data_IF_167779473839
#
_entry.id   IF_167779473839
#
_cell.length_a   1.000
_cell.length_b   1.000
_cell.length_c   1.000
_cell.angle_alpha   90.00
_cell.angle_beta   90.00
_cell.angle_gamma   90.00
#
_symmetry.space_group_name_H-M   'P 1'
#
loop_
_entity.id
_entity.type
_entity.pdbx_description
1 polymer ?
#
# COMPACT_ATOMS: atom_id res chain seq x y z
N UNK A 1 19.88 17.22 -2.37
CA UNK A 1 18.74 16.67 -1.06
C UNK A 1 19.09 14.82 -1.10
N UNK A 2 19.42 14.96 -0.13
CA UNK A 2 20.02 13.45 -0.07
C UNK A 2 18.98 12.53 0.73
N UNK A 3 19.06 11.58 0.41
CA UNK A 3 17.81 10.43 1.35
C UNK A 3 18.46 10.66 2.09
N UNK A 4 17.85 10.72 3.55
CA UNK A 4 18.54 10.61 4.99
C UNK A 4 19.17 9.43 4.83
N UNK A 5 20.11 9.26 4.97
CA UNK A 5 21.40 7.59 4.85
C UNK A 5 20.42 6.65 6.32
N UNK A 6 19.57 7.61 7.27
CA UNK A 6 18.75 6.41 8.08
C UNK A 6 17.68 5.95 7.45
N UNK A 7 17.41 6.04 6.46
CA UNK A 7 15.79 5.05 5.84
C UNK A 7 16.53 3.99 5.04
N UNK A 8 17.56 3.85 4.63
CA UNK A 8 18.64 3.21 3.73
C UNK A 8 18.88 1.80 5.07
N UNK A 9 19.65 2.51 5.72
CA UNK A 9 20.06 1.93 6.92
C UNK A 9 19.11 0.66 7.36
N UNK A 10 17.96 1.89 7.89
CA UNK A 10 16.48 0.94 8.37
C UNK A 10 15.70 -0.01 7.69
N UNK A 11 15.99 -0.27 6.30
CA UNK A 11 15.67 -1.13 5.69
C UNK A 11 16.25 -2.23 5.72
N UNK A 12 18.19 -2.07 5.27
CA UNK A 12 18.81 -2.80 5.87
C UNK A 12 19.16 -3.47 7.50
N UNK A 13 18.57 -2.37 8.40
CA UNK A 13 18.80 -3.52 9.69
C UNK A 13 17.60 -4.56 10.15
N UNK A 14 15.93 -3.95 9.58
CA UNK A 14 14.97 -5.24 9.60
C UNK A 14 15.46 -5.81 8.45
N UNK A 15 15.49 -6.09 7.35
CA UNK A 15 16.10 -7.22 6.52
C UNK A 15 17.16 -8.32 6.98
N UNK A 16 18.14 -7.62 7.70
CA UNK A 16 19.30 -8.86 8.10
C UNK A 16 19.09 -9.09 9.41
N UNK A 17 19.11 -8.26 10.50
CA UNK A 17 19.11 -8.95 11.54
C UNK A 17 18.22 -9.99 12.31
N UNK A 18 16.92 -10.08 11.43
CA UNK A 18 16.19 -11.27 11.13
C UNK A 18 16.51 -12.79 10.85
N UNK A 19 17.47 -12.58 9.68
CA UNK A 19 17.52 -13.43 8.64
C UNK A 19 18.48 -14.48 9.57
N UNK A 20 19.46 -14.36 10.94
CA UNK A 20 19.97 -15.52 11.29
C UNK A 20 19.39 -16.07 12.50
N UNK A 21 18.52 -15.12 12.76
CA UNK A 21 17.61 -16.65 14.03
C UNK A 21 16.77 -17.24 13.51
N UNK A 22 16.67 -16.89 12.10
CA UNK A 22 14.99 -17.69 11.03
C UNK A 22 15.27 -19.09 10.52
N UNK A 23 16.84 -19.61 10.38
CA UNK A 23 17.17 -20.51 9.94
C UNK A 23 16.91 -22.21 10.52
N UNK A 24 16.68 -21.94 11.59
CA UNK A 24 16.04 -23.11 12.66
C UNK A 24 14.34 -23.31 13.03
N UNK A 25 13.94 -22.71 12.58
CA UNK A 25 12.10 -22.64 12.42
C UNK A 25 11.37 -22.69 11.58
N UNK A 26 11.41 -23.33 10.75
CA UNK A 26 11.42 -22.67 9.53
C UNK A 26 10.06 -23.90 9.06
N UNK A 27 9.57 -25.23 10.14
CA UNK A 27 9.08 -25.81 9.38
C UNK A 27 7.42 -25.62 10.07
N UNK A 28 7.32 -25.29 10.91
CA UNK A 28 6.00 -24.96 11.83
C UNK A 28 4.73 -24.53 11.99
N UNK A 29 5.16 -23.07 11.66
CA UNK A 29 4.25 -21.77 11.78
C UNK A 29 4.40 -20.45 11.04
N UNK A 30 4.04 -21.04 9.86
CA UNK A 30 3.97 -19.95 8.13
C UNK A 30 2.71 -19.58 7.99
N UNK A 31 1.56 -20.07 8.58
CA UNK A 31 0.12 -20.29 7.79
C UNK A 31 -0.90 -18.87 8.00
N UNK A 32 -1.19 -18.48 9.04
CA UNK A 32 -1.87 -18.18 9.10
C UNK A 32 -2.20 -16.44 9.26
N UNK A 33 -1.08 -16.03 7.80
CA UNK A 33 -1.56 -14.49 7.38
C UNK A 33 -1.88 -14.74 5.95
N UNK A 34 -3.47 -14.62 6.03
CA UNK A 34 -4.07 -14.87 4.96
C UNK A 34 -3.91 -12.61 4.31
N UNK A 35 -3.05 -12.57 3.31
CA UNK A 35 -2.77 -11.23 3.22
C UNK A 35 -2.73 -10.36 1.92
N UNK A 36 -3.61 -10.16 0.94
CA UNK A 36 -2.72 -9.17 -0.16
C UNK A 36 -2.68 -8.18 0.26
N UNK A 37 -0.99 -7.52 0.47
CA UNK A 37 -0.45 -6.14 0.76
C UNK A 37 -0.66 -5.37 0.23
N UNK A 38 0.71 -5.61 -0.69
CA UNK A 38 0.81 -4.45 -1.60
C UNK A 38 0.06 -4.18 -2.57
N UNK A 39 -1.05 -5.07 -3.04
CA UNK A 39 -2.23 -4.95 -4.03
C UNK A 39 -3.25 -3.89 -3.15
N UNK A 40 -3.32 -3.81 -2.24
CA UNK A 40 -4.58 -2.80 -1.09
C UNK A 40 -3.84 -1.45 -1.36
N UNK A 41 -2.74 -0.78 -2.31
CA UNK A 41 -2.37 0.44 -2.38
C UNK A 41 -2.35 0.81 -4.13
N UNK A 42 -2.76 -0.83 -5.01
CA UNK A 42 -3.38 -0.40 -6.68
C UNK A 42 -4.25 0.15 -6.82
N UNK A 43 -5.62 0.33 -6.15
CA UNK A 43 -7.06 1.14 -6.48
C UNK A 43 -6.36 2.51 -6.11
N UNK A 44 -5.47 2.65 -5.04
CA UNK A 44 -5.12 4.03 -5.36
C UNK A 44 -4.70 5.16 -6.22
N UNK A 45 -3.45 4.08 -7.28
CA UNK A 45 -2.61 4.27 -7.97
C UNK A 45 -4.13 4.35 -9.54
N UNK A 46 -4.84 3.79 -9.46
CA UNK A 46 -6.14 3.78 -10.49
C UNK A 46 -6.79 5.14 -10.04
N UNK A 47 -7.13 5.65 -8.83
CA UNK A 47 -7.98 6.20 -8.40
C UNK A 47 -8.15 7.79 -8.40
N UNK A 48 -6.35 7.96 -8.23
CA UNK A 48 -6.09 9.42 -8.48
C UNK A 48 -5.95 10.14 -9.51
N UNK A 49 -6.50 9.62 -10.61
CA UNK A 49 -7.12 10.33 -11.74
C UNK A 49 -8.22 11.09 -11.83
N UNK A 50 -9.00 10.30 -10.32
CA UNK A 50 -10.25 10.74 -10.65
C UNK A 50 -10.33 12.33 -10.03
N UNK A 51 -9.59 12.52 -8.47
CA UNK A 51 -9.24 13.00 -7.98
C UNK A 51 -7.63 13.94 -7.88
N UNK A 52 -7.53 14.30 -8.79
CA UNK A 52 -5.91 14.65 -9.30
C UNK A 52 -5.06 15.84 -8.11
N UNK A 53 -6.76 16.38 -7.08
CA UNK A 53 -6.22 17.37 -6.07
C UNK A 53 -5.84 16.94 -4.29
N UNK A 54 -6.35 15.44 -4.51
CA UNK A 54 -6.04 14.62 -3.26
C UNK A 54 -4.76 14.33 -3.41
N UNK A 55 -3.62 14.57 -2.29
CA UNK A 55 -2.60 13.65 -2.36
C UNK A 55 -2.31 12.35 -2.52
N UNK A 56 -1.71 11.70 -3.16
CA UNK A 56 -1.29 10.10 -3.08
C UNK A 56 -0.59 9.68 -2.12
N UNK A 57 -0.51 10.25 -1.29
CA UNK A 57 -0.13 9.45 0.44
C UNK A 57 -1.47 9.03 0.97
N UNK A 58 -2.56 10.03 0.70
CA UNK A 58 -3.17 9.79 1.34
C UNK A 58 -4.58 8.78 0.54
N UNK A 59 -4.33 8.74 -0.50
CA UNK A 59 -5.20 7.53 -1.49
C UNK A 59 -4.88 6.68 -1.08
N UNK A 60 -3.30 6.48 -0.72
CA UNK A 60 -2.10 4.93 -0.57
C UNK A 60 -2.74 4.42 0.47
N UNK A 61 -2.52 5.62 1.60
CA UNK A 61 -3.52 5.11 2.88
C UNK A 61 -4.50 4.95 3.11
N UNK A 62 -6.15 5.44 2.73
CA UNK A 62 -6.81 4.70 2.21
C UNK A 62 -6.99 3.45 2.12
N UNK A 63 -5.94 2.92 1.19
CA UNK A 63 -6.42 1.55 0.55
C UNK A 63 -6.16 0.51 1.39
N UNK A 64 -4.58 0.78 2.46
CA UNK A 64 -4.37 -0.01 3.83
C UNK A 64 -4.73 0.38 5.02
N UNK A 65 -5.81 1.60 4.95
CA UNK A 65 -6.34 1.60 6.48
C UNK A 65 -6.80 0.74 6.91
N UNK A 66 -7.40 -0.43 6.53
CA UNK A 66 -8.37 -1.46 7.29
C UNK A 66 -7.18 -2.33 7.83
N UNK A 67 -6.10 -2.33 7.13
CA UNK A 67 -5.15 -3.71 7.35
C UNK A 67 -4.45 -2.79 8.57
N UNK A 68 -3.84 -1.44 8.98
CA UNK A 68 -3.00 -0.33 10.12
C UNK A 68 -3.96 -0.60 10.73
N UNK A 69 -5.41 -0.53 10.70
CA UNK A 69 -6.42 -0.58 11.87
C UNK A 69 -6.45 -1.53 12.37
N UNK A 70 -6.49 -2.67 11.82
CA UNK A 70 -6.39 -4.32 12.42
C UNK A 70 -4.98 -4.75 13.64
N UNK A 71 -3.72 -4.03 12.59
CA UNK A 71 -2.63 -4.41 13.81
C UNK A 71 -2.56 -3.06 14.79
N UNK A 72 -3.49 -1.93 14.44
CA UNK A 72 -3.15 -1.01 15.73
C UNK A 72 -3.97 -1.73 16.76
N UNK A 73 -5.34 -1.96 16.47
CA UNK A 73 -6.46 -2.54 17.59
C UNK A 73 -5.87 -4.01 18.01
N UNK A 74 -5.49 -4.69 17.25
CA UNK A 74 -4.27 -6.44 17.74
C UNK A 74 -3.70 -5.54 18.86
N UNK A 75 -2.72 -4.77 18.68
CA UNK A 75 -1.85 -3.90 19.69
C UNK A 75 -2.40 -3.51 20.67
N UNK A 76 -3.32 -2.86 20.95
CA UNK A 76 -4.42 -2.33 21.80
C UNK A 76 -5.48 -3.52 22.54
N UNK A 77 -5.61 -5.04 22.27
CA UNK A 77 -6.43 -6.29 22.67
C UNK A 77 -7.53 -6.04 22.31
N UNK A 78 -7.56 -5.21 21.27
CA UNK A 78 -9.49 -5.15 20.69
C UNK A 78 -10.02 -5.75 19.34
N UNK A 79 -8.65 -6.06 19.09
CA UNK A 79 -9.41 -6.79 17.60
C UNK A 79 -8.08 -8.22 17.72
N UNK A 80 -8.51 -9.73 17.21
CA UNK A 80 -7.85 -10.88 17.05
C UNK A 80 -7.95 -11.35 16.05
N UNK A 81 -7.25 -12.08 15.44
CA UNK A 81 -6.90 -13.06 14.66
C UNK A 81 -7.76 -14.58 14.84
N UNK A 82 -7.70 -15.46 15.96
CA UNK A 82 -7.71 -16.60 16.24
C UNK A 82 -8.78 -17.26 17.52
N UNK A 83 -9.46 -16.46 18.00
CA UNK A 83 -10.24 -16.90 18.94
C UNK A 83 -11.45 -17.07 18.62
N UNK A 84 -12.01 -17.86 18.12
CA UNK A 84 -13.81 -17.78 18.05
C UNK A 84 -14.37 -18.04 19.31
N UNK A 85 -13.69 -18.66 20.58
CA UNK A 85 -14.39 -19.21 21.84
C UNK A 85 -15.34 -18.18 22.24
N UNK A 86 -14.54 -17.10 22.34
CA UNK A 86 -15.57 -16.09 23.25
C UNK A 86 -15.39 -14.98 21.76
N UNK A 87 -16.83 -14.09 22.24
CA UNK A 87 -17.04 -12.42 21.34
C UNK A 87 -16.23 -12.01 21.89
N UNK A 88 -15.19 -10.89 21.32
CA UNK A 88 -14.26 -9.88 21.76
C UNK A 88 -15.35 -9.16 22.52
N UNK A 89 -15.09 -8.42 23.75
CA UNK A 89 -15.99 -7.83 24.16
C UNK A 89 -15.02 -6.04 24.85
N UNK A 90 -15.17 -5.30 24.45
CA UNK A 90 -14.84 -3.73 24.61
C UNK A 90 -16.22 -3.22 25.29
N UNK A 91 -15.64 -2.92 26.65
CA UNK A 91 -16.21 -2.24 27.48
C UNK A 91 -15.56 -0.36 27.22
N UNK A 92 -16.51 0.27 26.72
CA UNK A 92 -16.18 1.61 26.99
C UNK A 92 -17.14 2.74 27.76
N UNK A 93 -16.93 3.40 28.55
CA UNK A 93 -18.20 4.09 29.17
C UNK A 93 -18.63 3.41 29.96
N UNK A 94 -18.19 1.96 30.71
CA UNK A 94 -19.63 1.46 31.33
C UNK A 94 -20.19 0.31 30.47
N UNK A 95 -20.46 0.49 29.04
CA UNK A 95 -21.20 -0.11 27.82
C UNK A 95 -20.26 -1.31 27.12
N UNK A 96 -20.77 -2.51 27.43
CA UNK A 96 -19.49 -3.62 27.21
C UNK A 96 -20.35 -4.06 25.47
N UNK A 97 -19.28 -3.66 24.59
CA UNK A 97 -19.48 -3.87 23.10
C UNK A 97 -19.32 -4.99 22.71
N UNK A 98 -19.93 -6.00 22.94
CA UNK A 98 -19.89 -7.64 21.99
C UNK A 98 -19.95 -7.33 20.72
N UNK A 99 -18.75 -7.60 20.40
CA UNK A 99 -18.40 -8.51 19.22
C UNK A 99 -19.40 -9.01 18.39
N UNK A 100 -19.45 -9.22 17.03
CA UNK A 100 -20.59 -10.14 16.92
C UNK A 100 -19.48 -11.20 16.41
N UNK A 101 -20.19 -12.54 16.96
CA UNK A 101 -19.11 -13.74 16.35
C UNK A 101 -19.44 -13.91 14.76
N UNK A 102 -20.01 -13.38 14.29
CA UNK A 102 -20.99 -13.50 12.78
C UNK A 102 -19.53 -13.35 11.81
N UNK A 103 -19.05 -14.30 11.26
CA UNK A 103 -18.26 -14.23 9.87
C UNK A 103 -18.15 -12.73 9.37
N UNK A 104 -17.20 -12.12 9.25
CA UNK A 104 -16.49 -11.21 8.66
C UNK A 104 -16.82 -11.76 6.82
N UNK A 105 -17.92 -11.17 6.60
CA UNK A 105 -17.87 -11.67 5.20
C UNK A 105 -16.75 -11.21 4.16
N UNK A 106 -15.73 -12.47 3.34
CA UNK A 106 -16.49 -13.27 3.04
C UNK A 106 -15.86 -14.68 4.63
N UNK A 107 -14.69 -14.40 5.47
CA UNK A 107 -14.16 -15.25 6.46
C UNK A 107 -14.83 -15.15 7.68
N UNK A 108 -15.15 -16.21 8.43
CA UNK A 108 -15.47 -17.05 9.95
C UNK A 108 -14.36 -15.99 10.92
N UNK A 109 -14.30 -14.64 11.06
CA UNK A 109 -13.15 -14.32 11.53
C UNK A 109 -13.35 -12.92 12.27
N UNK A 110 -12.44 -12.71 13.17
CA UNK A 110 -13.07 -11.86 14.44
C UNK A 110 -12.54 -10.74 14.97
N UNK A 111 -12.45 -10.23 13.59
CA UNK A 111 -12.21 -8.62 13.46
C UNK A 111 -13.48 -7.70 13.05
N UNK A 112 -14.58 -7.80 13.80
CA UNK A 112 -15.63 -7.26 13.43
C UNK A 112 -15.73 -5.39 12.86
N UNK A 113 -14.49 -4.53 13.87
CA UNK A 113 -13.93 -3.21 13.23
C UNK A 113 -13.66 -2.83 12.01
N UNK A 114 -12.66 -3.66 11.54
CA UNK A 114 -11.39 -3.47 10.22
C UNK A 114 -11.78 -4.14 9.16
N UNK A 115 -12.69 -5.23 9.52
CA UNK A 115 -12.45 -5.89 8.33
C UNK A 115 -14.17 -6.61 7.54
N UNK A 116 -15.13 -5.97 9.00
CA UNK A 116 -16.58 -6.12 8.26
C UNK A 116 -17.29 -4.82 7.52
N UNK A 117 -17.95 -5.44 6.32
CA UNK A 117 -18.73 -4.45 5.62
C UNK A 117 -18.69 -3.02 6.28
N UNK A 118 -19.59 -3.27 7.28
CA UNK A 118 -19.89 -2.39 8.22
C UNK A 118 -18.78 -1.52 8.65
N UNK A 119 -18.11 -2.24 9.46
CA UNK A 119 -16.72 -1.44 9.57
C UNK A 119 -15.47 -0.90 8.71
N UNK A 120 -15.57 -1.43 8.16
CA UNK A 120 -14.70 -0.57 6.84
C UNK A 120 -15.66 0.26 6.13
N UNK A 121 -16.97 0.15 5.96
CA UNK A 121 -17.75 1.28 5.99
C UNK A 121 -17.50 2.95 6.56
N UNK A 122 -17.55 2.32 8.14
CA UNK A 122 -17.31 3.19 9.14
C UNK A 122 -16.26 4.01 8.87
N UNK A 123 -14.87 2.99 8.96
CA UNK A 123 -13.60 3.88 9.14
C UNK A 123 -13.39 4.61 7.51
N UNK A 124 -13.82 3.83 6.35
CA UNK A 124 -13.36 4.57 4.87
C UNK A 124 -14.36 6.09 5.19
N UNK A 125 -15.64 6.18 5.62
CA UNK A 125 -16.49 7.88 5.99
C UNK A 125 -15.15 8.63 7.05
N UNK A 126 -15.46 7.95 7.89
CA UNK A 126 -14.32 8.90 8.87
C UNK A 126 -13.18 9.50 8.68
N UNK A 127 -12.37 8.22 7.38
CA UNK A 127 -11.04 9.13 7.52
C UNK A 127 -11.48 9.68 5.46
N UNK A 128 -12.41 9.73 5.26
CA UNK A 128 -12.45 10.66 4.07
C UNK A 128 -12.91 11.78 3.92
N UNK A 129 -14.00 11.87 5.06
CA UNK A 129 -14.45 12.86 5.52
C UNK A 129 -13.37 13.95 6.43
N UNK A 130 -12.57 13.20 7.35
CA UNK A 130 -11.21 14.11 7.92
C UNK A 130 -10.14 14.83 7.02
N UNK A 131 -10.08 14.02 6.09
CA UNK A 131 -9.15 14.36 5.04
C UNK A 131 -9.67 15.47 4.03
N UNK A 132 -10.52 15.73 3.32
CA UNK A 132 -11.33 16.00 3.20
C UNK A 132 -12.02 17.40 3.40
N UNK A 133 -12.20 17.03 5.31
CA UNK A 133 -12.08 18.63 5.60
C UNK A 133 -10.30 19.28 6.03
N UNK A 134 -9.76 18.94 6.39
CA UNK A 134 -8.21 19.08 6.60
C UNK A 134 -7.65 20.31 5.46
N UNK A 135 -7.93 18.87 4.11
CA UNK A 135 -7.38 19.37 2.71
C UNK A 135 -8.13 20.53 2.02
N UNK A 136 -9.15 20.38 2.31
CA UNK A 136 -10.80 21.50 1.57
C UNK A 136 -10.74 20.67 0.15
N UNK A 137 -10.75 19.62 0.28
CA UNK A 137 -10.59 18.34 -0.66
C UNK A 137 -12.40 18.44 -1.30
N UNK A 138 -12.61 18.73 -2.63
CA UNK A 138 -13.51 18.65 -3.38
C UNK A 138 -14.31 17.25 -2.93
N UNK A 139 -15.58 16.89 -3.34
CA UNK A 139 -16.78 16.02 -3.10
C UNK A 139 -15.77 14.76 -4.12
N UNK A 140 -15.40 14.89 -4.92
CA UNK A 140 -15.13 13.83 -5.81
C UNK A 140 -13.66 12.74 -5.01
N UNK A 141 -12.68 13.91 -3.97
CA UNK A 141 -12.16 13.47 -3.48
C UNK A 141 -12.64 12.87 -2.21
N UNK A 142 -13.18 12.98 -1.45
CA UNK A 142 -14.03 12.47 -1.11
C UNK A 142 -14.26 10.66 -1.15
N UNK A 143 -15.45 11.08 -2.46
CA UNK A 143 -15.77 9.83 -3.30
C UNK A 143 -14.61 9.06 -3.49
N UNK A 144 -13.84 9.36 -3.94
CA UNK A 144 -12.42 8.55 -4.08
C UNK A 144 -11.63 8.19 -3.06
N UNK A 145 -11.75 8.53 -1.86
CA UNK A 145 -10.90 7.96 -0.79
C UNK A 145 -11.89 7.17 0.08
N UNK A 146 -13.39 7.43 -0.18
CA UNK A 146 -14.15 6.29 0.05
C UNK A 146 -14.04 4.84 -0.61
N UNK A 147 -14.05 4.65 -2.10
CA UNK A 147 -13.67 4.05 -3.04
C UNK A 147 -11.65 3.23 -2.73
N UNK A 148 -11.37 3.85 -2.62
CA UNK A 148 -10.04 3.37 -2.38
C UNK A 148 -9.89 2.91 -1.02
N UNK A 149 -10.55 3.02 0.27
CA UNK A 149 -11.14 2.02 1.29
C UNK A 149 -12.00 1.36 1.03
N UNK A 150 -12.92 0.81 0.48
CA UNK A 150 -13.72 0.25 0.65
C UNK A 150 -13.24 -0.87 -1.01
N UNK A 151 -12.42 -0.64 -1.59
CA UNK A 151 -11.80 -1.58 -2.54
C UNK A 151 -10.73 -2.65 -2.03
N UNK A 152 -10.56 -2.36 -0.36
CA UNK A 152 -10.19 -3.89 0.68
C UNK A 152 -11.17 -4.99 0.16
N UNK A 153 -12.08 -4.66 1.00
CA UNK A 153 -13.44 -5.63 0.24
C UNK A 153 -13.60 -6.52 -0.58
N UNK A 154 -13.46 -6.06 -2.13
CA UNK A 154 -13.45 -6.81 -3.14
C UNK A 154 -11.75 -7.27 -3.58
N UNK A 155 -10.65 -6.87 -2.85
CA UNK A 155 -10.04 -7.68 -3.12
C UNK A 155 -9.45 -8.72 -1.96
N UNK A 156 -10.20 -8.68 -0.84
CA UNK A 156 -10.07 -9.57 0.24
C UNK A 156 -11.12 -10.83 -0.55
N UNK A 157 -11.92 -10.71 -0.73
CA UNK A 157 -12.80 -11.56 -1.84
C UNK A 157 -11.81 -12.14 -2.85
N UNK A 158 -11.66 -11.46 -3.69
CA UNK A 158 -10.85 -12.05 -4.79
C UNK A 158 -9.87 -12.72 -4.30
N UNK A 159 -9.06 -13.02 -3.47
CA UNK A 159 -8.25 -13.41 -3.10
C UNK A 159 -8.60 -15.00 -1.53
N UNK A 160 -9.72 -14.41 -0.91
CA UNK A 160 -10.75 -15.54 -0.26
C UNK A 160 -10.46 -16.60 -0.31
N UNK A 161 -9.50 -17.31 0.86
CA UNK A 161 -9.50 -18.81 1.16
C UNK A 161 -10.51 -19.20 1.70
N UNK A 162 -10.68 -20.44 1.56
CA UNK A 162 -12.08 -21.23 2.73
C UNK A 162 -10.44 -21.67 3.70
N UNK A 163 -10.69 -21.34 4.43
CA UNK A 163 -10.03 -21.65 5.71
C UNK A 163 -10.13 -22.79 6.46
N UNK A 164 -11.52 -23.15 6.00
CA UNK A 164 -11.75 -24.40 6.66
C UNK A 164 -11.23 -25.98 6.34
N UNK A 165 -10.40 -25.47 5.03
CA UNK A 165 -9.58 -26.63 4.40
C UNK A 165 -8.09 -26.71 4.82
N UNK A 166 -7.67 -25.14 5.71
CA UNK A 166 -6.26 -25.31 5.77
C UNK A 166 -6.36 -25.86 7.78
N UNK A 167 -7.03 -26.51 8.12
CA UNK A 167 -7.53 -27.36 9.23
C UNK A 167 -7.51 -28.72 8.66
N UNK A 168 -7.06 -28.94 7.87
CA UNK A 168 -6.58 -30.74 6.89
C UNK A 168 -4.99 -30.83 7.16
N UNK A 169 -4.05 -30.44 7.55
CA UNK A 169 -2.95 -30.31 7.82
C UNK A 169 -2.00 -30.49 6.24
N UNK A 170 -2.78 -30.40 5.35
CA UNK A 170 -2.39 -30.65 3.94
C UNK A 170 -0.71 -29.43 4.15
N UNK A 171 -1.48 -27.95 4.68
CA UNK A 171 -0.58 -27.10 4.78
C UNK A 171 0.65 -26.54 5.49
N UNK A 172 0.66 -28.29 6.57
CA UNK A 172 2.10 -28.65 6.88
C UNK A 172 3.02 -28.94 6.51
N UNK A 173 1.98 -30.00 4.86
CA UNK A 173 3.15 -30.66 4.17
C UNK A 173 4.36 -29.53 3.52
N UNK A 174 5.18 -30.10 3.19
CA UNK A 174 6.20 -28.83 2.48
C UNK A 174 5.60 -29.07 1.13
N UNK A 175 6.05 -27.52 0.23
CA UNK A 175 5.17 -27.12 -1.17
C UNK A 175 4.81 -28.05 -2.00
N UNK A 176 6.20 -28.84 -2.38
CA UNK A 176 5.99 -30.41 -3.10
C UNK A 176 4.84 -31.74 -2.76
N UNK A 177 4.69 -31.39 -1.81
CA UNK A 177 3.92 -32.85 -1.29
C UNK A 177 2.57 -32.28 -0.83
N UNK A 178 2.49 -31.19 -0.87
CA UNK A 178 0.98 -30.55 -1.12
C UNK A 178 -0.05 -31.14 -1.82
N UNK A 179 -1.13 -31.21 -2.04
CA UNK A 179 -2.28 -32.45 -2.72
C UNK A 179 -2.66 -30.98 -4.01
N UNK A 180 -2.93 -31.70 -4.98
CA UNK A 180 -3.40 -30.70 -6.63
C UNK A 180 -4.58 -30.11 -6.02
N UNK A 181 -5.72 -30.40 -5.00
CA UNK A 181 -6.61 -29.83 -4.26
C UNK A 181 -6.75 -28.11 -3.58
N UNK A 182 -5.14 -28.08 -3.33
CA UNK A 182 -4.71 -26.72 -2.88
C UNK A 182 -4.72 -25.56 -3.81
N UNK A 183 -5.91 -24.62 -3.77
CA UNK A 183 -5.99 -23.33 -4.39
C UNK A 183 -4.18 -22.83 -4.93
N UNK A 184 -4.14 -22.19 -6.10
CA UNK A 184 -2.93 -21.93 -6.59
C UNK A 184 -2.67 -20.52 -5.50
N UNK A 185 -3.79 -19.78 -5.50
CA UNK A 185 -3.98 -18.36 -4.59
C UNK A 185 -3.03 -18.66 -3.24
N UNK A 186 -3.28 -20.39 -2.42
CA UNK A 186 -2.77 -20.64 -1.14
C UNK A 186 -0.74 -21.24 -1.20
N UNK A 187 -0.80 -20.93 -2.73
CA UNK A 187 1.21 -21.27 -2.43
C UNK A 187 1.44 -19.51 -2.17
N UNK A 188 2.73 -19.42 -1.25
CA UNK A 188 3.11 -18.40 -1.02
C UNK A 188 3.47 -17.92 -2.65
N UNK A 189 3.96 -18.71 -3.40
CA UNK A 189 3.80 -17.93 -4.70
C UNK A 189 2.80 -17.47 -6.13
N UNK A 190 2.28 -18.27 -4.86
CA UNK A 190 0.38 -17.58 -5.67
C UNK A 190 -0.06 -16.36 -5.08
N UNK A 191 0.09 -16.15 -3.88
CA UNK A 191 -0.18 -14.92 -3.50
C UNK A 191 0.97 -13.37 -3.52
N UNK A 192 2.27 -13.93 -3.70
CA UNK A 192 3.11 -13.03 -4.17
C UNK A 192 3.41 -12.70 -5.83
N UNK A 193 2.74 -13.37 -6.96
CA UNK A 193 2.79 -12.90 -7.97
C UNK A 193 1.25 -12.48 -8.47
N UNK A 194 0.10 -12.60 -7.46
CA UNK A 194 -1.17 -12.37 -7.96
C UNK A 194 -1.00 -10.83 -7.25
N UNK A 195 -0.57 -10.21 -6.07
CA UNK A 195 -0.43 -9.32 -5.30
C UNK A 195 0.60 -8.38 -6.49
N UNK A 196 1.77 -8.42 -6.22
CA UNK A 196 2.60 -7.50 -7.05
C UNK A 196 2.42 -7.64 -8.70
N UNK A 197 1.70 -8.32 -9.26
CA UNK A 197 1.15 -8.17 -10.35
C UNK A 197 0.19 -7.70 -10.50
N UNK A 198 -1.22 -7.09 -9.45
CA UNK A 198 -1.69 -6.31 -9.66
C UNK A 198 -1.15 -5.03 -9.31
N UNK A 199 -0.36 -4.73 -8.05
CA UNK A 199 0.06 -3.48 -8.12
C UNK A 199 0.99 -2.99 -8.94
N UNK A 200 2.08 -3.64 -9.78
CA UNK A 200 2.78 -3.10 -11.20
C UNK A 200 2.23 -3.03 -12.25
N UNK A 201 0.93 -3.88 -12.40
CA UNK A 201 -0.22 -3.16 -13.19
C UNK A 201 -0.62 -1.80 -12.94
N UNK A 202 -1.21 -1.31 -12.08
CA UNK A 202 -1.69 -0.26 -11.33
C UNK A 202 -0.67 0.69 -11.02
N UNK A 203 0.81 0.69 -11.02
CA UNK A 203 1.77 1.38 -11.31
C UNK A 203 2.06 1.77 -12.54
N UNK A 204 2.13 0.78 -13.51
CA UNK A 204 2.71 1.28 -14.63
C UNK A 204 1.45 1.85 -15.51
N UNK A 205 -0.28 1.48 -15.04
CA UNK A 205 -0.87 2.34 -15.26
C UNK A 205 -1.11 4.22 -15.02
N UNK A 206 -0.57 3.79 -14.09
CA UNK A 206 -0.71 5.14 -13.14
C UNK A 206 0.47 6.23 -14.16
N UNK A 207 1.47 5.38 -14.01
CA UNK A 207 2.78 6.00 -14.73
C UNK A 207 2.64 6.22 -16.31
N UNK A 208 1.51 5.48 -16.61
CA UNK A 208 1.25 5.63 -18.10
C UNK A 208 0.51 6.99 -18.32
N UNK A 209 -0.65 7.14 -17.22
CA UNK A 209 -1.55 8.40 -17.34
C UNK A 209 -1.56 9.66 -16.44
N UNK A 210 -0.50 9.63 -16.15
CA UNK A 210 0.21 10.58 -15.57
C UNK A 210 0.82 11.60 -16.71
N UNK A 211 1.43 11.28 -17.27
CA UNK A 211 1.91 11.86 -18.68
C UNK A 211 0.99 12.14 -20.11
N UNK A 212 0.36 13.28 -20.01
CA UNK A 212 0.03 13.50 -21.63
C UNK A 212 0.95 13.13 -22.55
N UNK A 213 0.14 12.04 -23.64
CA UNK A 213 0.77 11.81 -24.56
C UNK A 213 1.35 13.18 -25.64
N UNK A 214 0.50 14.22 -25.32
CA UNK A 214 1.00 15.55 -26.07
C UNK A 214 1.80 15.86 -25.99
N UNK A 215 2.60 15.98 -24.39
CA UNK A 215 4.05 16.94 -24.50
C UNK A 215 5.54 16.03 -25.25
N UNK A 216 5.32 14.79 -25.04
CA UNK A 216 5.94 14.18 -25.58
C UNK A 216 5.95 14.07 -26.85
N UNK A 217 4.90 13.95 -27.71
CA UNK A 217 4.72 14.15 -29.34
C UNK A 217 6.02 15.82 -29.64
N UNK A 218 5.31 16.58 -28.93
CA UNK A 218 5.75 17.86 -28.97
C UNK A 218 7.35 18.20 -29.20
N UNK A 219 7.46 17.76 -28.26
CA UNK A 219 9.31 17.59 -28.10
C UNK A 219 9.93 16.88 -29.24
N UNK A 220 9.39 15.67 -29.80
CA UNK A 220 9.80 14.43 -30.72
C UNK A 220 9.70 14.76 -31.90
N UNK A 221 9.22 16.12 -32.22
CA UNK A 221 8.88 16.86 -34.12
C UNK A 221 9.85 17.88 -34.04
N UNK A 222 9.99 18.76 -33.08
CA UNK A 222 10.60 19.70 -33.23
C UNK A 222 11.95 19.54 -33.09
N UNK A 223 12.75 20.11 -34.66
CA UNK A 223 14.22 19.92 -34.52
C UNK A 223 14.53 21.15 -33.63
N UNK A 224 15.79 20.55 -33.13
CA UNK A 224 16.77 21.58 -32.11
C UNK A 224 17.21 22.61 -32.62
N UNK A 225 16.34 23.32 -33.38
CA UNK A 225 16.60 24.76 -33.92
C UNK A 225 16.10 25.66 -33.01
N UNK A 226 16.66 25.93 -31.60
CA UNK A 226 18.17 26.97 -31.89
C UNK A 226 18.23 27.09 -30.84
N UNK A 227 19.94 26.82 -30.16
CA UNK A 227 21.22 26.86 -29.73
C UNK A 227 21.64 28.34 -30.40
N UNK A 228 20.81 29.23 -30.60
CA UNK A 228 21.79 30.46 -30.75
C UNK A 228 21.86 30.97 -29.45
N UNK A 229 23.56 30.92 -29.06
CA UNK A 229 24.81 32.00 -28.52
C UNK A 229 24.10 32.82 -28.33
N UNK A 230 23.30 33.03 -26.90
CA UNK A 230 23.52 34.21 -25.73
C UNK A 230 25.03 34.07 -25.81
N UNK A 231 25.41 34.86 -26.05
CA UNK A 231 26.83 35.83 -25.07
C UNK A 231 26.24 36.45 -24.44
N UNK A 232 25.89 36.53 -23.11
CA UNK A 232 25.17 37.26 -22.46
C UNK A 232 26.07 37.25 -20.75
N UNK A 233 27.04 38.15 -20.50
CA UNK A 233 27.79 37.85 -19.72
C UNK A 233 26.79 38.75 -18.57
N UNK A 234 26.10 38.26 -17.36
CA UNK A 234 25.48 38.36 -16.51
C UNK A 234 25.26 37.28 -15.42
N UNK A 235 26.03 37.48 -14.32
CA UNK A 235 26.36 36.73 -13.27
C UNK A 235 24.61 36.37 -12.29
N UNK A 236 24.43 35.30 -12.57
CA UNK A 236 23.03 34.76 -12.46
C UNK A 236 23.29 32.79 -12.62
N UNK A 237 23.97 32.55 -11.35
CA UNK A 237 24.07 31.06 -11.68
C UNK A 237 22.42 30.02 -11.29
N UNK A 238 21.49 30.31 -12.12
CA UNK A 238 20.31 29.48 -12.47
C UNK A 238 21.18 27.95 -11.89
N UNK A 239 21.05 27.42 -10.79
CA UNK A 239 20.66 25.84 -10.76
C UNK A 239 19.77 25.12 -11.77
N UNK A 240 20.68 25.18 -12.62
CA UNK A 240 20.12 23.82 -13.59
C UNK A 240 19.69 22.21 -12.48
N UNK A 241 18.32 22.36 -12.16
CA UNK A 241 17.32 21.49 -11.36
C UNK A 241 17.80 20.21 -11.94
N UNK A 242 18.96 19.48 -11.73
CA UNK A 242 18.64 18.10 -12.20
C UNK A 242 17.92 17.23 -12.24
N UNK A 243 17.09 17.47 -13.36
CA UNK A 243 15.79 16.35 -13.84
C UNK A 243 16.18 14.86 -13.43
N UNK A 244 15.36 14.16 -12.32
CA UNK A 244 15.50 13.42 -11.85
C UNK A 244 14.46 12.58 -13.37
N UNK A 245 15.19 11.00 -13.57
CA UNK A 245 14.60 10.42 -14.61
C UNK A 245 13.64 9.40 -13.08
N UNK A 246 12.36 10.16 -13.97
CA UNK A 246 11.57 9.00 -13.27
C UNK A 246 11.26 7.51 -13.44
N UNK A 247 11.26 7.10 -14.38
CA UNK A 247 11.91 5.35 -14.59
C UNK A 247 12.33 5.42 -13.34
N UNK A 248 13.72 6.28 -12.87
CA UNK A 248 14.47 5.01 -11.52
C UNK A 248 13.32 5.45 -10.38
N UNK A 249 12.20 6.29 -10.30
CA UNK A 249 11.22 6.55 -9.29
C UNK A 249 10.67 5.26 -9.44
N UNK A 250 9.95 5.30 -10.42
CA UNK A 250 8.88 3.82 -10.52
C UNK A 250 9.38 2.32 -10.21
N UNK A 251 10.84 2.25 -11.03
CA UNK A 251 11.55 0.91 -10.90
C UNK A 251 11.94 0.94 -9.27
N UNK A 252 11.94 2.53 -8.31
CA UNK A 252 12.79 1.88 -6.82
C UNK A 252 11.45 1.59 -6.56
N UNK A 253 10.09 1.76 -6.41
CA UNK A 253 8.59 1.71 -6.17
C UNK A 253 8.43 -0.14 -6.37
N UNK A 254 8.71 -0.19 -7.83
CA UNK A 254 8.65 -1.66 -7.51
C UNK A 254 9.49 -2.60 -6.78
N UNK A 255 10.59 -2.28 -6.74
CA UNK A 255 11.72 -3.23 -6.23
C UNK A 255 11.01 -2.75 -4.84
N UNK A 256 10.85 -2.03 -4.13
CA UNK A 256 10.44 -1.49 -2.46
C UNK A 256 8.77 -2.58 -2.52
N UNK A 257 7.95 -2.78 -3.39
CA UNK A 257 7.04 -3.86 -3.65
C UNK A 257 7.40 -5.16 -3.28
N UNK A 258 8.40 -5.42 -4.03
CA UNK A 258 8.68 -6.83 -4.23
C UNK A 258 9.26 -7.10 -3.32
N UNK A 259 10.45 -6.26 -2.34
CA UNK A 259 10.89 -7.03 -1.25
C UNK A 259 9.85 -6.89 0.00
N UNK A 260 8.85 -5.59 0.32
CA UNK A 260 7.99 -5.68 1.12
C UNK A 260 6.77 -7.31 0.68
N UNK A 261 6.51 -7.38 -0.65
CA UNK A 261 5.82 -8.75 -0.72
C UNK A 261 6.46 -10.11 -0.76
N UNK A 262 7.50 -10.13 -0.56
CA UNK A 262 8.10 -11.24 -0.62
C UNK A 262 9.11 -11.30 1.16
N UNK A 263 9.15 -10.74 1.84
CA UNK A 263 8.79 -10.63 3.44
C UNK A 263 7.39 -11.48 3.50
N UNK A 264 6.33 -10.59 3.54
CA UNK A 264 5.21 -10.96 3.57
C UNK A 264 4.58 -12.19 3.29
N UNK A 265 5.16 -13.25 2.04
CA UNK A 265 4.64 -13.88 1.40
C UNK A 265 5.77 -15.13 1.96
N UNK A 266 7.07 -14.59 2.30
CA UNK A 266 7.62 -15.80 2.67
C UNK A 266 8.45 -15.99 4.03
N UNK A 267 8.22 -14.79 5.20
CA UNK A 267 9.02 -14.69 6.21
C UNK A 267 7.76 -14.42 6.82
N UNK A 268 6.97 -13.87 7.20
CA UNK A 268 5.73 -13.24 7.80
C UNK A 268 5.44 -14.52 9.15
N UNK A 269 5.84 -13.48 10.20
CA UNK A 269 5.51 -14.60 11.59
C UNK A 269 4.06 -13.92 12.16
N UNK A 270 3.35 -15.03 12.29
CA UNK A 270 2.03 -14.56 12.90
C UNK A 270 1.54 -12.78 13.23
N UNK A 271 0.68 -12.01 13.19
CA UNK A 271 0.32 -10.68 13.03
C UNK A 271 -0.08 -11.04 14.58
N UNK A 272 0.07 -11.56 15.28
CA UNK A 272 -0.98 -12.16 16.88
C UNK A 272 0.43 -11.52 17.34
N UNK A 273 2.03 -11.61 17.25
CA UNK A 273 3.34 -11.19 17.72
C UNK A 273 3.02 -9.34 17.59
N UNK A 274 2.52 -8.89 18.90
CA UNK A 274 2.98 -7.01 18.78
C UNK A 274 4.32 -6.65 18.19
N UNK A 275 5.64 -7.55 18.14
CA UNK A 275 6.71 -7.18 17.23
C UNK A 275 6.08 -7.31 15.84
N UNK A 276 5.53 -8.33 15.17
CA UNK A 276 5.10 -8.16 13.46
C UNK A 276 3.96 -7.58 13.26
N UNK A 277 3.23 -7.11 14.25
CA UNK A 277 2.36 -6.03 14.39
C UNK A 277 2.94 -4.89 13.81
N UNK A 278 3.99 -4.53 14.92
CA UNK A 278 4.39 -2.98 14.46
C UNK A 278 5.22 -2.72 13.13
N UNK A 279 5.87 -4.08 13.07
CA UNK A 279 6.68 -4.07 11.48
C UNK A 279 6.01 -3.96 10.59
N UNK A 280 4.58 -4.87 10.57
CA UNK A 280 3.70 -4.16 9.70
C UNK A 280 3.39 -2.80 9.53
N UNK A 281 2.51 -2.21 10.41
CA UNK A 281 2.38 -1.07 10.33
C UNK A 281 3.61 0.02 10.37
N UNK A 282 4.54 -0.41 10.35
CA UNK A 282 5.60 0.08 9.97
C UNK A 282 6.13 0.10 8.42
N UNK A 283 6.05 -0.62 7.46
CA UNK A 283 5.95 -1.00 6.56
C UNK A 283 4.75 -0.21 5.79
N UNK A 284 3.97 -0.32 6.29
CA UNK A 284 2.78 0.17 5.45
C UNK A 284 3.30 1.53 5.41
N UNK A 285 3.31 2.65 6.60
CA UNK A 285 3.97 4.09 6.64
C UNK A 285 4.78 3.89 5.72
N UNK A 286 5.71 3.11 5.50
CA UNK A 286 7.17 3.44 4.74
C UNK A 286 6.54 3.37 3.18
N UNK A 287 5.34 2.46 2.94
CA UNK A 287 5.25 2.35 1.72
C UNK A 287 4.08 3.53 0.94
N UNK A 288 3.58 4.12 1.97
CA UNK A 288 2.90 5.03 2.20
C UNK A 288 3.74 6.47 1.39
N UNK A 289 4.68 6.64 2.39
CA UNK A 289 6.06 7.80 2.17
C UNK A 289 6.44 7.45 0.97
N UNK A 290 6.59 6.31 0.40
CA UNK A 290 7.56 6.19 -1.16
C UNK A 290 6.72 5.92 -2.13
N UNK A 291 5.77 6.26 -1.75
CA UNK A 291 4.44 6.94 -2.97
C UNK A 291 4.14 8.01 -2.92
N UNK A 292 3.94 8.88 -1.58
CA UNK A 292 4.47 10.45 -1.56
C UNK A 292 5.43 10.75 -1.92
N UNK A 293 6.57 10.42 -2.29
CA UNK A 293 8.00 10.69 -2.70
C UNK A 293 7.55 10.74 -4.40
N UNK A 294 7.15 9.85 -5.06
CA UNK A 294 6.91 9.20 -6.12
C UNK A 294 5.60 10.74 -6.67
N UNK A 295 5.26 11.22 -5.91
CA UNK A 295 3.86 11.98 -6.52
C UNK A 295 4.73 13.59 -6.23
N UNK A 296 5.88 13.69 -5.68
CA UNK A 296 6.72 14.40 -5.93
C UNK A 296 7.90 14.65 -6.90
N UNK A 297 7.61 13.65 -8.09
CA UNK A 297 8.33 13.57 -8.78
C UNK A 297 7.35 13.92 -10.21
N UNK A 298 5.80 13.60 -10.29
CA UNK A 298 5.42 13.89 -10.97
C UNK A 298 4.64 15.38 -11.07
N UNK A 299 4.26 16.09 -9.55
CA UNK A 299 4.05 17.06 -9.75
C UNK A 299 4.58 18.42 -9.97
N UNK A 300 6.23 18.25 -10.27
CA UNK A 300 6.76 19.44 -10.42
C UNK A 300 6.52 20.44 -12.18
N UNK A 301 6.10 19.48 -12.33
CA UNK A 301 5.76 20.36 -13.97
C UNK A 301 5.10 21.44 -14.08
N UNK A 302 4.05 21.51 -13.48
CA UNK A 302 3.19 22.67 -13.02
C UNK A 302 3.27 23.71 -13.01
N UNK A 303 3.98 24.43 -11.81
CA UNK A 303 4.82 25.51 -11.34
C UNK A 303 5.11 26.02 -11.87
N UNK A 304 5.91 25.68 -12.93
CA UNK A 304 6.94 26.75 -13.96
C UNK A 304 5.58 27.41 -15.12
N UNK A 305 4.81 27.12 -15.35
CA UNK A 305 3.74 27.91 -16.40
C UNK A 305 2.82 29.14 -16.22
N UNK A 306 2.71 28.74 -14.83
CA UNK A 306 1.92 29.60 -13.99
C UNK A 306 2.63 31.18 -13.75
N UNK A 307 4.19 31.00 -13.40
CA UNK A 307 5.17 31.92 -13.49
C UNK A 307 5.41 32.91 -14.20
N UNK A 308 5.56 32.37 -15.62
CA UNK A 308 5.32 32.84 -17.16
C UNK A 308 4.26 33.63 -17.24
N UNK A 309 3.38 33.04 -17.06
CA UNK A 309 2.29 33.98 -17.39
C UNK A 309 1.65 35.37 -15.88
N UNK A 310 2.50 35.54 -15.18
CA UNK A 310 2.63 36.38 -14.41
C UNK A 310 3.44 37.39 -14.62
N UNK A 311 3.99 37.16 -15.71
CA UNK A 311 4.97 38.21 -15.85
C UNK A 311 4.96 38.63 -17.26
N UNK A 312 3.82 38.56 -17.96
CA UNK A 312 3.60 39.02 -19.73
C UNK A 312 2.39 39.48 -19.01
#
# INVERSE_FOLDING_TARGET
MLLPYSFHLWIWTILFNNYTTFTTQVSGVLNDIDGMWVAHFAPSLLLTRFAPSTPLWALAFAGALPDFLFFALNIAGLESGHDHSAPPTVTFFGQTLKGSSTDCLPYPSSYPYTHSTIGQLSIALLFAVTITLAYRLPLTSLATLLLATLSHLPLDIAISRDESAIVGGEYTKPIWKRDASVPLLDYPWGTFTSDLGIFVFAILFHARTVYPPEEYEQKRGQPNITSTLSTDSGLGRTESKKKMNLTYGYLGIIVFAAIIQAHFSFFAEPAEEWSSAVVFMLEILGFVGALHWLEGYTRVVDNKVSDLKKKN
#
